data_IF_982618501870
#
_entry.id   IF_982618501870
#
_cell.length_a   1.000
_cell.length_b   1.000
_cell.length_c   1.000
_cell.angle_alpha   90.00
_cell.angle_beta   90.00
_cell.angle_gamma   90.00
#
_symmetry.space_group_name_H-M   'P 1'
#
loop_
_entity.id
_entity.type
_entity.pdbx_description
1 polymer ?
#
# COMPACT_ATOMS: atom_id res chain seq x y z
N UNK A 1 -2.50 3.06 -19.49
CA UNK A 1 -3.78 3.32 -20.28
C UNK A 1 -4.05 3.72 -21.68
N UNK A 2 -4.79 3.29 -22.09
CA UNK A 2 -4.58 3.73 -23.70
C UNK A 2 -5.27 5.17 -24.66
N UNK A 3 -6.12 5.82 -23.88
CA UNK A 3 -7.03 6.89 -23.49
C UNK A 3 -6.12 8.48 -23.24
N UNK A 4 -4.99 8.22 -23.36
CA UNK A 4 -4.01 9.46 -22.61
C UNK A 4 -4.58 10.15 -21.28
N UNK A 5 -5.76 9.58 -20.48
CA UNK A 5 -6.01 10.28 -19.25
C UNK A 5 -5.27 10.07 -18.20
N UNK A 6 -4.75 10.72 -17.26
CA UNK A 6 -4.06 10.81 -16.02
C UNK A 6 -5.19 10.36 -14.88
N UNK A 7 -5.30 9.65 -14.07
CA UNK A 7 -5.80 8.81 -13.50
C UNK A 7 -5.44 9.40 -11.80
N UNK A 8 -5.81 9.55 -10.90
CA UNK A 8 -5.33 9.64 -9.37
C UNK A 8 -6.33 8.94 -8.92
N UNK A 9 -5.92 7.85 -7.85
CA UNK A 9 -6.96 7.00 -6.74
C UNK A 9 -5.98 7.16 -5.72
N UNK A 10 -7.04 7.14 -4.62
CA UNK A 10 -6.75 7.03 -3.35
C UNK A 10 -6.81 5.73 -2.80
N UNK A 11 -6.30 4.66 -2.62
CA UNK A 11 -6.38 3.36 -2.20
C UNK A 11 -6.00 2.95 -0.59
N UNK A 12 -6.79 2.05 0.27
CA UNK A 12 -6.73 1.46 1.57
C UNK A 12 -6.03 0.29 0.98
N UNK A 13 -6.03 -0.41 -0.07
CA UNK A 13 -5.85 -1.83 -0.32
C UNK A 13 -4.84 -2.30 -0.97
N UNK A 14 -3.41 -2.22 -0.60
CA UNK A 14 -2.24 -2.67 -1.07
C UNK A 14 -2.50 -3.25 -2.57
N UNK A 15 -3.02 -5.06 -2.07
CA UNK A 15 -3.37 -5.50 -3.43
C UNK A 15 -3.85 -4.92 -4.71
N UNK A 16 -4.72 -4.23 -4.41
CA UNK A 16 -5.58 -3.25 -5.56
C UNK A 16 -4.94 -2.40 -6.25
N UNK A 17 -3.73 -1.86 -5.36
CA UNK A 17 -2.72 -0.45 -6.19
C UNK A 17 -1.45 -1.78 -6.54
N UNK A 18 -1.19 -2.76 -6.24
CA UNK A 18 -0.12 -3.43 -6.72
C UNK A 18 -0.52 -4.35 -8.19
N UNK A 19 -2.18 -4.24 -7.95
CA UNK A 19 -2.23 -4.94 -9.41
C UNK A 19 -2.94 -3.99 -10.64
N UNK A 20 -3.21 -2.31 -10.37
CA UNK A 20 -3.81 -1.76 -11.51
C UNK A 20 -2.86 -0.11 -11.20
N UNK A 21 -2.32 -0.12 -10.16
CA UNK A 21 -1.41 0.95 -10.81
C UNK A 21 -0.45 1.23 -11.58
N UNK A 22 0.13 2.12 -12.08
CA UNK A 22 1.32 1.66 -12.77
C UNK A 22 2.51 2.88 -11.92
N UNK A 23 2.22 3.46 -11.34
CA UNK A 23 2.75 4.31 -9.92
C UNK A 23 2.01 3.97 -8.76
N UNK A 24 3.07 3.68 -7.86
CA UNK A 24 2.17 3.89 -6.18
C UNK A 24 3.26 5.27 -5.46
N UNK A 25 2.44 5.71 -5.05
CA UNK A 25 2.96 6.95 -3.77
C UNK A 25 2.30 6.32 -2.31
N UNK A 26 3.45 6.34 -1.53
CA UNK A 26 3.01 5.60 -0.33
C UNK A 26 3.36 6.49 0.98
N UNK A 27 2.18 7.35 2.02
CA UNK A 27 2.34 8.37 2.40
C UNK A 27 2.19 7.57 4.08
N UNK A 28 3.14 8.37 4.93
CA UNK A 28 3.14 7.89 6.39
C UNK A 28 3.55 9.40 7.02
N UNK A 29 2.06 9.64 8.04
CA UNK A 29 2.35 11.26 8.54
C UNK A 29 2.80 12.53 8.15
N UNK A 30 2.26 12.41 6.87
CA UNK A 30 1.99 13.51 5.93
C UNK A 30 3.70 13.94 5.21
N UNK A 31 4.76 12.79 4.94
CA UNK A 31 5.81 12.47 4.02
C UNK A 31 5.58 11.23 3.36
N UNK A 32 6.19 11.37 2.00
CA UNK A 32 6.05 10.21 0.89
C UNK A 32 7.36 9.44 1.61
N UNK A 33 7.18 8.63 2.06
CA UNK A 33 8.13 7.19 2.08
C UNK A 33 8.28 6.48 1.25
N UNK A 34 7.13 6.08 -0.09
CA UNK A 34 7.42 5.43 -0.87
C UNK A 34 6.96 6.29 -2.10
N UNK A 35 7.72 6.04 -3.21
CA UNK A 35 7.33 6.79 -4.82
C UNK A 35 8.19 5.71 -6.08
N UNK A 36 7.27 4.88 -6.49
CA UNK A 36 7.92 4.17 -7.24
C UNK A 36 6.85 3.08 -8.07
N UNK A 37 7.12 1.71 -8.84
CA UNK A 37 6.34 0.94 -9.45
C UNK A 37 5.86 0.11 -8.55
N UNK A 38 5.08 -1.17 -9.22
CA UNK A 38 4.29 -1.89 -8.19
C UNK A 38 5.22 -2.66 -7.17
N UNK A 39 6.22 -3.37 -8.72
CA UNK A 39 7.36 -4.30 -8.02
C UNK A 39 8.00 -4.20 -7.55
N UNK A 40 8.23 -2.64 -7.18
CA UNK A 40 9.41 -2.33 -6.04
C UNK A 40 9.25 -2.10 -4.62
N UNK A 41 7.12 -2.09 -4.46
CA UNK A 41 6.86 -2.14 -3.25
C UNK A 41 6.96 -3.74 -2.58
N UNK A 42 7.58 -3.76 -1.64
CA UNK A 42 8.19 -5.04 -0.44
C UNK A 42 7.09 -5.02 0.36
N UNK A 43 7.19 -5.70 1.21
CA UNK A 43 6.58 -5.59 2.37
C UNK A 43 6.87 -5.22 3.37
N UNK A 44 8.34 -4.72 3.69
CA UNK A 44 9.14 -3.97 4.49
C UNK A 44 8.51 -2.46 4.19
N UNK A 45 8.65 -1.93 2.54
CA UNK A 45 8.00 -0.42 2.49
C UNK A 45 6.57 -0.87 2.31
N UNK A 46 5.76 -1.78 2.60
CA UNK A 46 4.53 -1.69 2.91
C UNK A 46 4.59 -1.54 4.51
N UNK A 47 4.98 -2.23 5.32
CA UNK A 47 5.56 -1.86 6.75
C UNK A 47 5.52 -0.69 7.13
N UNK A 48 6.48 -0.18 6.32
CA UNK A 48 7.13 1.65 6.32
C UNK A 48 5.71 2.69 5.81
N UNK A 49 4.95 2.20 5.16
CA UNK A 49 3.30 3.11 5.05
C UNK A 49 2.56 3.25 5.93
N UNK A 50 2.34 2.03 6.46
CA UNK A 50 1.49 1.58 7.08
C UNK A 50 1.65 1.69 8.99
N UNK A 51 2.89 1.88 9.33
CA UNK A 51 3.58 2.04 10.24
C UNK A 51 3.06 1.19 11.51
N UNK A 52 2.50 1.59 12.55
CA UNK A 52 1.70 0.98 13.59
C UNK A 52 0.37 0.66 13.00
N UNK A 53 -0.07 0.66 12.24
CA UNK A 53 -1.28 0.08 11.65
C UNK A 53 -0.93 -0.98 11.03
N UNK A 54 0.09 -1.50 10.69
CA UNK A 54 0.58 -2.81 10.13
C UNK A 54 0.63 -3.72 11.35
N UNK A 55 1.15 -3.12 12.21
CA UNK A 55 1.11 -3.97 13.64
C UNK A 55 -0.46 -4.14 13.63
N UNK A 56 -1.21 -3.32 13.92
CA UNK A 56 -2.51 -3.68 14.42
C UNK A 56 -3.27 -4.52 13.20
N UNK A 57 -2.81 -4.69 11.59
CA UNK A 57 -3.40 -5.21 10.74
C UNK A 57 -3.34 -6.56 10.88
N UNK A 58 -1.47 -6.73 11.38
CA UNK A 58 -1.34 -8.07 11.50
C UNK A 58 -1.90 -9.17 12.82
N UNK A 59 -1.84 -7.97 14.07
CA UNK A 59 -2.86 -8.85 14.88
C UNK A 59 -4.14 -8.99 15.20
N UNK A 60 -5.12 -8.42 14.18
CA UNK A 60 -6.50 -8.52 14.01
C UNK A 60 -6.26 -10.14 13.17
N UNK A 61 -5.32 -9.86 11.97
CA UNK A 61 -5.27 -10.94 10.97
C UNK A 61 -4.95 -12.60 12.35
N UNK A 62 -3.73 -12.13 13.19
CA UNK A 62 -3.60 -13.49 13.86
C UNK A 62 -4.32 -13.85 14.87
N UNK A 63 -5.49 -13.10 15.42
CA UNK A 63 -6.45 -13.43 16.42
C UNK A 63 -7.84 -14.23 15.76
N UNK A 64 -8.07 -13.69 14.38
CA UNK A 64 -8.76 -14.68 13.69
C UNK A 64 -8.66 -15.78 13.04
N UNK A 65 -7.52 -16.16 13.08
CA UNK A 65 -6.87 -17.49 12.47
C UNK A 65 -6.11 -18.75 13.85
N UNK A 66 -6.18 -18.10 15.45
CA UNK A 66 -5.98 -18.42 16.41
C UNK A 66 -7.35 -19.28 17.00
N UNK A 67 -8.39 -19.17 16.53
CA UNK A 67 -9.39 -20.10 16.59
C UNK A 67 -10.07 -21.27 16.12
#
# INVERSE_FOLDING_TARGET
>A
SQMGITIVINLHQVNVALKYADRIIGVNKGRIVFDGQPDELTGEKIADIYGSEFKDLMMDLGERYAS
#
